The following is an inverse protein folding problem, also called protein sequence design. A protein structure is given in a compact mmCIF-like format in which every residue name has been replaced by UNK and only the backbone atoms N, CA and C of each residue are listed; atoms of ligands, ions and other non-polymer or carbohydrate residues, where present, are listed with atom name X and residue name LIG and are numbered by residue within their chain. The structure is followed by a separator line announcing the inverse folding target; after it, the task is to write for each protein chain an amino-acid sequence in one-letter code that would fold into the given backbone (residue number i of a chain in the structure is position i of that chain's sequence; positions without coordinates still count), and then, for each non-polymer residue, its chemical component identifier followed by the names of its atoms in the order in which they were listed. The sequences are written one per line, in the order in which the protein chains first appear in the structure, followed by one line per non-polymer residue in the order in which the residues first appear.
data_IF_084449077019
#
_entry.id   IF_084449077019
#
_cell.length_a   1.000
_cell.length_b   1.000
_cell.length_c   1.000
_cell.angle_alpha   90.00
_cell.angle_beta   90.00
_cell.angle_gamma   90.00
#
_symmetry.space_group_name_H-M   'P 1'
#
loop_
_entity.id
_entity.type
_entity.pdbx_description
1 polymer ?
#
# COMPACT_ATOMS: atom_id res chain seq x y z
N UNK A 1 -7.87 10.53 -5.87
CA UNK A 1 -6.02 10.92 -5.45
C UNK A 1 -5.77 11.17 -4.11
N UNK A 2 -5.07 10.76 -3.95
CA UNK A 2 -4.30 11.31 -1.92
C UNK A 2 -3.39 12.59 -2.05
N UNK A 3 -3.51 13.09 -1.24
CA UNK A 3 -2.40 14.37 -0.72
C UNK A 3 -2.68 15.50 -0.70
N UNK A 4 -2.31 16.70 -1.27
CA UNK A 4 -2.66 18.06 -0.93
C UNK A 4 -2.58 19.06 -2.66
N UNK A 5 -3.84 18.78 -3.31
CA UNK A 5 -3.29 19.50 -4.61
C UNK A 5 -4.09 20.68 -5.08
N UNK A 6 -4.69 21.27 -3.89
CA UNK A 6 -4.45 22.76 -3.72
C UNK A 6 -3.41 23.42 -4.13
N UNK A 7 -2.37 22.98 -3.91
CA UNK A 7 -0.97 23.45 -4.19
C UNK A 7 -1.05 23.32 -5.50
N UNK A 8 -1.39 23.22 -6.33
CA UNK A 8 -1.28 22.51 -8.33
C UNK A 8 -1.40 23.71 -8.62
N UNK A 9 -1.85 24.11 -9.83
CA UNK A 9 -2.06 25.34 -10.87
C UNK A 9 -3.53 24.42 -10.92
N UNK A 10 -4.12 25.79 -11.15
CA UNK A 10 -5.62 25.71 -11.14
C UNK A 10 -6.40 24.68 -12.62
N UNK A 11 -5.33 24.10 -13.94
CA UNK A 11 -5.73 24.17 -14.92
C UNK A 11 -5.33 22.25 -14.49
N UNK A 12 -4.01 21.96 -13.27
CA UNK A 12 -4.79 20.60 -13.37
C UNK A 12 -5.13 20.04 -12.50
N UNK A 13 -5.32 20.91 -11.41
CA UNK A 13 -6.69 20.74 -10.08
C UNK A 13 -7.70 20.55 -11.42
N UNK A 14 -8.19 20.97 -12.45
CA UNK A 14 -9.76 20.67 -13.33
C UNK A 14 -9.20 19.57 -13.73
N UNK A 15 -8.12 19.05 -14.49
CA UNK A 15 -7.55 18.04 -15.48
C UNK A 15 -7.97 16.67 -14.25
N UNK A 16 -7.42 16.45 -13.05
CA UNK A 16 -7.33 16.22 -12.03
C UNK A 16 -9.32 15.16 -11.54
N UNK A 17 -9.74 16.79 -11.49
CA UNK A 17 -11.56 16.09 -11.15
C UNK A 17 -12.32 15.81 -12.58
N UNK A 18 -11.61 15.99 -13.47
CA UNK A 18 -12.16 15.64 -14.84
C UNK A 18 -11.71 13.98 -14.70
N UNK A 19 -10.52 13.77 -14.52
CA UNK A 19 -10.21 12.04 -14.63
C UNK A 19 -11.17 11.24 -13.16
N UNK A 20 -11.13 12.01 -12.37
CA UNK A 20 -11.56 11.16 -11.12
C UNK A 20 -13.49 10.86 -11.40
N UNK A 21 -13.92 11.99 -11.97
CA UNK A 21 -15.45 11.77 -12.71
C UNK A 21 -15.44 10.84 -13.25
N UNK A 22 -14.83 10.87 -14.53
CA UNK A 22 -14.64 10.03 -15.86
C UNK A 22 -14.68 8.41 -15.24
N UNK A 23 -13.60 8.17 -14.27
CA UNK A 23 -13.31 6.94 -13.98
C UNK A 23 -14.05 6.72 -12.60
N UNK A 24 -14.79 7.42 -11.75
CA UNK A 24 -15.53 6.94 -10.78
C UNK A 24 -16.08 5.88 -10.43
N UNK A 25 -16.63 4.98 -11.47
CA UNK A 25 -17.10 4.39 -11.64
C UNK A 25 -16.88 2.91 -12.32
N UNK A 26 -15.36 2.75 -12.29
CA UNK A 26 -14.32 1.41 -12.86
C UNK A 26 -13.79 0.71 -11.46
N UNK A 27 -14.41 -0.66 -12.25
CA UNK A 27 -14.29 -1.25 -10.78
C UNK A 27 -13.50 -2.48 -11.00
N UNK A 28 -12.27 -2.18 -12.11
CA UNK A 28 -11.35 -3.21 -12.44
C UNK A 28 -9.97 -2.85 -11.89
N UNK A 29 -10.04 -1.63 -12.17
CA UNK A 29 -8.20 -1.09 -12.06
C UNK A 29 -8.69 0.45 -10.75
N UNK A 30 -8.16 0.21 -9.55
CA UNK A 30 -8.37 1.90 -8.81
C UNK A 30 -6.70 2.34 -8.94
N UNK A 31 -6.50 3.36 -9.66
CA UNK A 31 -5.36 4.17 -9.74
C UNK A 31 -5.16 5.38 -8.87
N UNK A 32 -4.29 5.02 -7.94
CA UNK A 32 -4.13 6.15 -6.87
C UNK A 32 -2.92 7.02 -6.99
N UNK A 33 -2.69 8.25 -7.13
CA UNK A 33 -2.01 8.98 -7.54
C UNK A 33 -1.55 10.15 -5.81
N UNK A 34 -0.59 10.50 -5.38
CA UNK A 34 -0.05 10.59 -4.14
C UNK A 34 0.58 12.13 -4.87
N UNK A 35 0.04 13.04 -4.19
CA UNK A 35 0.21 14.27 -5.08
C UNK A 35 0.35 14.88 -3.70
N UNK A 36 1.62 16.28 -3.15
CA UNK A 36 2.00 16.75 -2.01
C UNK A 36 1.60 15.87 -1.15
N UNK A 37 2.17 14.68 -1.35
CA UNK A 37 1.27 13.58 -0.02
C UNK A 37 2.78 13.95 0.82
N UNK A 38 2.02 13.34 1.70
CA UNK A 38 3.18 12.66 3.11
C UNK A 38 2.56 12.17 4.39
N UNK A 39 3.14 10.70 4.54
CA UNK A 39 2.80 9.90 6.00
C UNK A 39 2.84 9.86 6.89
N UNK A 40 3.55 11.29 7.23
CA UNK A 40 3.52 11.55 8.85
C UNK A 40 2.25 12.87 8.65
N UNK A 41 1.87 13.48 7.69
CA UNK A 41 0.73 14.30 7.87
C UNK A 41 -0.06 13.55 8.08
N UNK A 42 -0.59 12.31 7.33
CA UNK A 42 -1.49 11.81 6.97
C UNK A 42 -2.11 11.05 8.96
N UNK A 43 -0.26 10.45 9.56
CA UNK A 43 -1.04 10.25 10.93
C UNK A 43 -1.02 11.23 11.90
N UNK A 44 -0.64 12.75 11.75
CA UNK A 44 -1.08 13.96 11.94
C UNK A 44 -2.31 14.48 11.95
N UNK A 45 -2.76 14.07 11.29
CA UNK A 45 -4.09 15.12 10.63
C UNK A 45 -5.34 13.46 11.17
N UNK A 46 -5.37 12.22 11.02
CA UNK A 46 -5.92 11.18 11.67
C UNK A 46 -5.91 11.38 13.17
N UNK A 47 -4.77 11.85 14.16
CA UNK A 47 -4.99 11.65 15.53
C UNK A 47 -5.47 13.08 15.86
N UNK A 48 -5.30 14.68 15.05
CA UNK A 48 -5.95 15.71 15.31
C UNK A 48 -7.43 15.24 15.35
N UNK A 49 -8.26 14.18 14.07
CA UNK A 49 -9.65 13.90 13.69
C UNK A 49 -9.92 13.49 15.20
N UNK A 50 -9.20 12.36 15.38
CA UNK A 50 -9.78 11.36 16.45
C UNK A 50 -9.55 12.36 17.99
N UNK A 51 -8.65 13.64 17.86
CA UNK A 51 -8.51 14.43 19.43
C UNK A 51 -9.46 15.31 19.03
N UNK A 52 -10.37 15.43 17.89
CA UNK A 52 -11.60 16.65 17.91
C UNK A 52 -12.88 15.48 18.38
N UNK A 53 -13.08 14.50 18.39
CA UNK A 53 -14.14 13.87 18.13
C UNK A 53 -14.23 13.48 19.77
N UNK A 54 -13.00 13.03 20.27
CA UNK A 54 -12.91 13.13 21.66
C UNK A 54 -13.69 14.24 22.66
N UNK A 55 -12.89 15.15 22.48
CA UNK A 55 -13.01 16.87 22.72
C UNK A 55 -14.58 17.15 22.68
N UNK A 56 -15.58 16.36 21.41
CA UNK A 56 -16.60 16.50 21.03
C UNK A 56 -17.83 15.92 22.11
N UNK A 57 -16.76 14.52 22.74
CA UNK A 57 -17.66 13.62 23.27
C UNK A 57 -18.10 12.58 22.23
N UNK A 58 -17.72 12.43 20.95
CA UNK A 58 -18.52 11.48 20.05
C UNK A 58 -17.42 10.29 20.14
N UNK A 59 -16.35 10.47 21.09
CA UNK A 59 -15.31 9.26 21.20
C UNK A 59 -15.23 8.81 22.77
N UNK A 60 -14.77 7.76 23.04
CA UNK A 60 -13.62 8.16 24.74
C UNK A 60 -12.40 7.99 24.56
N UNK A 61 -11.11 8.17 24.52
CA UNK A 61 -10.01 7.76 24.04
C UNK A 61 -9.80 6.26 24.42
N UNK A 62 -10.51 5.45 25.22
CA UNK A 62 -10.47 4.04 24.73
C UNK A 62 -10.55 3.06 23.80
N UNK A 63 -11.78 4.11 23.03
CA UNK A 63 -12.33 3.99 21.85
C UNK A 63 -11.25 3.55 20.52
N UNK A 64 -10.28 4.86 20.87
CA UNK A 64 -8.88 4.61 19.74
C UNK A 64 -8.68 2.79 19.86
N UNK A 65 -8.36 2.17 18.25
CA UNK A 65 -8.02 1.25 18.04
C UNK A 65 -7.19 1.39 16.96
N UNK A 66 -5.93 0.67 16.81
CA UNK A 66 -5.62 0.39 15.20
C UNK A 66 -7.23 0.90 13.96
N UNK A 67 -7.43 0.15 13.92
CA UNK A 67 -9.19 0.38 13.04
C UNK A 67 -9.67 1.62 12.65
N UNK A 68 -9.51 2.14 13.98
CA UNK A 68 -9.98 3.72 14.05
C UNK A 68 -9.38 4.17 13.09
N UNK A 69 -7.87 4.79 13.68
CA UNK A 69 -6.66 5.52 13.33
C UNK A 69 -6.42 4.94 11.67
N UNK A 70 -6.64 3.32 11.01
CA UNK A 70 -6.70 3.65 9.89
C UNK A 70 -7.85 4.29 9.14
N UNK A 71 -9.34 3.96 9.49
CA UNK A 71 -10.25 4.97 8.96
C UNK A 71 -10.37 6.34 8.99
N UNK A 72 -9.49 6.90 9.86
CA UNK A 72 -9.14 8.34 10.08
C UNK A 72 -8.23 8.82 9.07
N UNK A 73 -7.80 7.84 8.58
CA UNK A 73 -6.18 8.52 7.44
C UNK A 73 -7.26 9.34 5.96
N UNK A 74 -6.39 10.38 5.78
CA UNK A 74 -6.66 10.79 4.93
C UNK A 74 -6.67 9.70 3.50
N UNK A 75 -5.68 8.33 3.16
CA UNK A 75 -5.73 7.38 2.52
C UNK A 75 -7.64 6.93 2.34
N UNK A 76 -7.72 6.22 3.23
CA UNK A 76 -8.84 5.83 3.83
C UNK A 76 -10.57 6.48 3.46
N UNK A 77 -10.19 7.83 3.86
CA UNK A 77 -11.50 8.81 3.98
C UNK A 77 -11.54 9.20 2.46
N UNK A 78 -10.72 8.80 1.19
CA UNK A 78 -10.74 9.30 -0.19
C UNK A 78 -11.44 8.36 -0.86
N UNK A 79 -11.16 7.21 -0.20
CA UNK A 79 -11.10 5.26 -0.88
C UNK A 79 -11.18 5.10 0.21
N UNK A 80 -11.86 3.73 0.36
CA UNK A 80 -11.42 2.11 0.55
C UNK A 80 -10.33 1.77 0.20
N UNK A 81 -9.15 1.88 0.74
CA UNK A 81 -7.39 1.94 0.05
C UNK A 81 -6.82 0.62 0.78
N UNK A 82 -6.72 -0.24 0.08
CA UNK A 82 -6.22 -1.78 0.87
C UNK A 82 -4.66 -1.58 0.87
N UNK A 83 -4.01 -2.03 2.38
CA UNK A 83 -2.89 -1.49 2.54
C UNK A 83 -1.94 -2.11 1.36
N UNK A 84 -0.57 -2.04 0.82
CA UNK A 84 -0.17 -2.28 -0.65
C UNK A 84 0.34 -3.40 -0.23
N UNK A 85 0.17 -4.78 -1.38
CA UNK A 85 1.02 -5.87 -0.82
C UNK A 85 2.60 -5.51 -1.56
N UNK A 86 2.73 -4.57 -2.62
CA UNK A 86 3.84 -4.74 -3.25
C UNK A 86 4.39 -3.51 -3.18
N UNK A 87 5.68 -2.81 -2.55
CA UNK A 87 6.25 -1.39 -2.97
C UNK A 87 7.37 -1.54 -3.89
N UNK A 88 7.06 -1.35 -5.10
CA UNK A 88 8.26 -1.09 -6.20
C UNK A 88 8.80 0.34 -5.74
N UNK A 89 10.28 0.56 -5.48
CA UNK A 89 10.84 2.00 -5.52
C UNK A 89 11.95 1.51 -6.42
N UNK A 90 12.05 2.49 -7.13
CA UNK A 90 13.21 2.80 -8.67
C UNK A 90 14.40 3.08 -8.33
N UNK A 91 15.64 3.69 -8.50
CA UNK A 91 16.79 4.51 -8.76
C UNK A 91 17.58 4.44 -7.99
N UNK A 92 17.55 2.87 -7.02
CA UNK A 92 18.54 2.06 -6.25
C UNK A 92 18.20 2.60 -4.77
N UNK A 93 17.29 2.91 -4.63
CA UNK A 93 17.10 3.78 -3.47
C UNK A 93 16.14 3.55 -2.26
N UNK A 94 17.07 2.91 -1.65
CA UNK A 94 16.63 1.80 0.06
C UNK A 94 15.83 2.84 1.39
N UNK A 95 15.01 3.42 0.82
CA UNK A 95 14.11 4.49 1.82
C UNK A 95 12.62 4.31 1.13
N UNK A 96 11.64 4.75 2.51
CA UNK A 96 10.22 4.86 2.12
C UNK A 96 10.10 6.54 1.75
N UNK A 97 10.65 6.66 2.46
CA UNK A 97 11.15 8.69 2.11
C UNK A 97 9.53 9.02 2.41
N UNK A 98 9.20 9.19 3.44
CA UNK A 98 7.56 9.59 4.23
C UNK A 98 6.61 9.19 3.34
N UNK A 99 6.38 8.17 2.58
CA UNK A 99 5.56 7.32 1.42
C UNK A 99 4.60 6.24 2.43
N UNK A 100 3.69 6.55 2.32
CA UNK A 100 2.57 5.46 2.83
C UNK A 100 3.00 4.66 4.36
N UNK A 101 3.59 5.53 4.98
CA UNK A 101 3.86 4.93 6.73
C UNK A 101 3.19 4.30 7.45
N UNK A 102 2.07 4.27 7.28
CA UNK A 102 1.02 3.04 8.03
C UNK A 102 0.73 2.18 7.38
N UNK A 103 0.23 2.33 5.82
CA UNK A 103 -0.01 1.24 4.98
C UNK A 103 0.92 0.30 4.48
N UNK A 104 2.53 0.87 4.68
CA UNK A 104 3.52 -0.26 4.39
C UNK A 104 4.20 -0.91 5.66
N UNK A 105 3.43 -1.04 6.76
CA UNK A 105 4.05 -1.88 7.45
C UNK A 105 4.06 -3.42 7.52
N UNK A 106 3.20 -3.96 6.53
CA UNK A 106 3.49 -5.19 6.32
C UNK A 106 3.68 -5.80 4.80
N UNK A 107 4.10 -4.51 3.84
CA UNK A 107 4.16 -4.39 2.57
C UNK A 107 5.64 -4.98 2.04
N UNK A 108 5.52 -5.87 1.22
CA UNK A 108 6.86 -6.43 0.57
C UNK A 108 8.01 -5.10 -0.26
N UNK A 109 8.79 -5.11 0.09
CA UNK A 109 9.47 -4.32 -0.82
C UNK A 109 10.77 -4.26 -1.40
N UNK A 110 10.34 -4.00 -3.02
CA UNK A 110 11.08 -4.13 -3.94
C UNK A 110 11.97 -3.35 -4.32
N UNK A 111 13.61 -2.91 -3.91
CA UNK A 111 14.03 -1.31 -4.77
C UNK A 111 14.83 -2.35 -6.07
N UNK A 112 14.93 -1.58 -7.04
CA UNK A 112 15.55 -1.56 -8.48
C UNK A 112 16.50 -0.35 -8.73
N UNK A 113 17.22 -0.78 -9.29
CA UNK A 113 18.28 0.19 -9.94
C UNK A 113 18.20 1.12 -10.59
N UNK A 114 17.16 0.73 -11.63
CA UNK A 114 16.80 1.48 -12.71
C UNK A 114 15.88 2.41 -12.70
N UNK A 115 16.56 3.81 -12.88
CA UNK A 115 15.75 5.01 -12.75
C UNK A 115 13.83 5.39 -13.57
N UNK A 116 13.69 5.80 -13.27
CA UNK A 116 12.20 5.77 -13.45
C UNK A 116 11.80 5.46 -15.06
N UNK A 117 12.01 6.24 -15.56
CA UNK A 117 11.75 6.77 -16.88
C UNK A 117 12.30 5.23 -17.96
N UNK A 118 12.91 4.62 -17.27
CA UNK A 118 13.81 3.43 -17.70
C UNK A 118 13.26 1.72 -17.23
N UNK A 119 11.79 2.41 -16.48
CA UNK A 119 11.56 1.47 -15.50
C UNK A 119 9.80 0.52 -16.59
N UNK A 120 10.32 -0.39 -17.18
CA UNK A 120 9.44 -1.21 -18.09
C UNK A 120 9.16 -2.50 -17.57
N UNK A 121 8.40 -3.50 -18.63
CA UNK A 121 7.84 -4.89 -18.27
C UNK A 121 8.79 -5.62 -17.92
N UNK A 122 10.38 -5.54 -17.98
CA UNK A 122 10.95 -6.70 -17.82
C UNK A 122 11.35 -6.07 -16.06
N UNK A 123 11.50 -5.12 -15.47
CA UNK A 123 11.59 -4.56 -14.41
C UNK A 123 10.09 -5.22 -13.57
N UNK A 124 9.30 -4.69 -14.09
CA UNK A 124 7.80 -5.32 -13.29
C UNK A 124 7.36 -6.38 -13.01
N UNK A 125 7.40 -7.23 -14.22
CA UNK A 125 7.95 -8.81 -14.22
C UNK A 125 8.74 -9.52 -13.23
N UNK A 126 10.03 -8.35 -12.74
CA UNK A 126 11.46 -9.52 -11.83
C UNK A 126 10.58 -8.98 -10.59
N UNK A 127 9.90 -7.67 -10.50
CA UNK A 127 9.52 -7.17 -8.93
C UNK A 127 8.41 -7.79 -8.37
N UNK A 128 7.34 -8.45 -9.56
CA UNK A 128 6.03 -9.82 -9.55
C UNK A 128 6.81 -11.19 -9.22
N UNK A 129 7.82 -11.59 -9.52
CA UNK A 129 8.49 -13.20 -9.71
C UNK A 129 9.22 -12.67 -8.14
N UNK A 130 9.79 -11.81 -8.20
CA UNK A 130 10.13 -11.49 -6.41
C UNK A 130 8.88 -11.88 -5.32
N UNK A 131 7.90 -10.92 -5.60
CA UNK A 131 6.98 -11.05 -4.49
C UNK A 131 6.07 -12.32 -4.67
N UNK A 132 6.18 -13.22 -5.44
CA UNK A 132 5.81 -14.45 -5.79
C UNK A 132 6.47 -15.50 -4.88
N UNK A 133 8.02 -15.31 -5.42
CA UNK A 133 8.63 -16.10 -4.50
C UNK A 133 8.88 -16.05 -3.04
N UNK A 134 8.12 -14.72 -2.83
CA UNK A 134 8.23 -14.77 -0.68
C UNK A 134 6.96 -15.61 -0.24
N UNK A 135 7.54 -16.36 0.56
CA UNK A 135 6.76 -16.99 1.51
C UNK A 135 6.68 -16.17 2.76
N UNK A 136 5.24 -15.70 2.64
CA UNK A 136 4.24 -14.91 3.42
C UNK A 136 4.74 -15.63 4.91
N UNK A 137 5.62 -15.46 5.68
CA UNK A 137 5.41 -15.82 7.20
C UNK A 137 4.19 -15.50 7.85
N UNK A 138 3.22 -15.99 7.86
CA UNK A 138 2.17 -15.53 8.71
C UNK A 138 2.19 -15.70 10.25
N UNK A 139 3.52 -14.87 11.01
CA UNK A 139 3.69 -14.74 12.32
C UNK A 139 4.07 -15.98 12.65
N UNK A 140 4.36 -17.18 12.22
CA UNK A 140 4.68 -18.19 12.71
C UNK A 140 6.21 -18.16 13.24
N UNK A 141 6.56 -17.39 14.41
CA UNK A 141 7.78 -18.18 14.90
C UNK A 141 8.17 -19.48 14.14
N UNK A 142 9.12 -19.95 13.89
CA UNK A 142 9.69 -21.39 13.70
C UNK A 142 10.49 -21.75 14.91
N UNK A 143 9.67 -21.86 15.53
CA UNK A 143 10.13 -22.98 16.61
C UNK A 143 10.94 -24.13 15.89
N UNK A 144 12.64 -23.60 16.22
CA UNK A 144 13.41 -24.82 16.20
C UNK A 144 13.42 -25.82 17.02
N UNK A 145 12.10 -26.83 16.94
CA UNK A 145 12.67 -27.96 17.41
C UNK A 145 13.11 -29.27 16.53
N UNK A 146 14.63 -29.49 17.31
CA UNK A 146 15.13 -30.64 16.48
C UNK A 146 14.23 -32.25 16.92
N UNK A 147 14.13 -32.94 15.50
CA UNK A 147 14.58 -33.96 15.58
C UNK A 147 13.92 -34.78 14.48
N UNK A 148 14.60 -35.66 13.83
CA UNK A 148 15.34 -36.67 12.72
C UNK A 148 13.21 -36.99 12.94
N UNK A 149 13.13 -37.15 11.43
CA UNK A 149 12.67 -38.54 10.36
C UNK A 149 12.30 -38.31 8.68
N UNK A 150 13.25 -39.08 7.71
CA UNK A 150 13.50 -39.30 6.95
C UNK A 150 12.20 -40.12 6.44
N UNK A 151 11.95 -39.43 4.74
CA UNK A 151 10.11 -39.78 4.53
C UNK A 151 9.88 -39.92 3.40
N UNK A 152 10.25 -39.89 1.92
CA UNK A 152 9.55 -40.10 0.64
C UNK A 152 8.43 -40.14 0.52
N UNK A 153 7.29 -39.30 -0.22
CA UNK A 153 6.56 -39.16 -0.70
C UNK A 153 6.38 -38.45 -2.15
N UNK A 154 6.22 -38.90 -3.21
CA UNK A 154 5.90 -38.65 -4.57
C UNK A 154 4.07 -38.97 -4.58
N UNK A 155 3.22 -37.40 -4.93
CA UNK A 155 2.14 -37.79 -5.81
C UNK A 155 1.25 -36.74 -4.83
N UNK A 156 0.31 -36.07 -5.42
CA UNK A 156 -0.32 -35.62 -6.74
C UNK A 156 -0.60 -34.43 -7.51
N UNK A 157 -1.11 -34.29 -8.34
CA UNK A 157 -1.72 -32.67 -9.24
C UNK A 157 -2.69 -32.63 -8.19
N UNK A 158 -2.91 -31.29 -7.63
CA UNK A 158 -3.66 -30.68 -6.82
C UNK A 158 -4.11 -29.40 -6.92
N UNK A 159 -4.98 -29.22 -8.24
CA UNK A 159 -5.09 -28.05 -8.65
C UNK A 159 -6.25 -27.57 -7.33
N UNK A 160 -5.74 -26.11 -7.15
CA UNK A 160 -6.52 -25.35 -5.89
C UNK A 160 -7.00 -24.16 -6.63
N UNK A 161 -8.15 -23.29 -6.64
CA UNK A 161 -8.96 -22.74 -7.19
C UNK A 161 -8.01 -21.55 -7.02
N UNK A 162 -8.05 -21.04 -8.13
CA UNK A 162 -7.27 -18.96 -8.33
C UNK A 162 -8.63 -18.43 -7.75
N UNK A 163 -8.68 -18.36 -6.21
CA UNK A 163 -9.27 -17.17 -5.57
C UNK A 163 -9.08 -15.97 -6.70
N UNK A 164 -9.65 -14.51 -6.25
CA UNK A 164 -9.21 -13.87 -7.11
C UNK A 164 -8.53 -12.45 -5.98
N UNK A 165 -7.11 -12.95 -5.84
CA UNK A 165 -6.38 -11.58 -5.26
C UNK A 165 -6.64 -10.71 -6.06
N UNK A 166 -7.16 -9.85 -5.56
CA UNK A 166 -6.90 -8.31 -5.94
C UNK A 166 -5.45 -7.42 -5.54
N UNK A 167 -4.81 -7.88 -6.25
CA UNK A 167 -3.35 -7.75 -6.10
C UNK A 167 -3.78 -6.23 -5.65
N UNK A 168 -3.36 -5.34 -4.94
CA UNK A 168 -2.77 -3.63 -4.92
C UNK A 168 -1.47 -3.53 -5.22
N UNK A 169 -1.08 -3.10 -5.88
CA UNK A 169 0.29 -3.21 -7.13
C UNK A 169 0.46 -1.08 -6.15
N UNK A 170 1.14 -0.91 -5.73
CA UNK A 170 1.50 0.90 -5.37
C UNK A 170 2.70 1.30 -6.24
N UNK A 171 2.90 1.75 -7.26
CA UNK A 171 3.93 2.28 -7.71
C UNK A 171 4.23 3.71 -7.39
N UNK A 172 5.19 4.01 -7.09
CA UNK A 172 5.76 5.10 -6.41
C UNK A 172 6.71 5.80 -7.34
N UNK A 173 6.94 7.19 -7.70
CA UNK A 173 8.08 8.05 -8.36
C UNK A 173 7.47 9.47 -7.67
N UNK A 174 8.63 9.84 -7.05
CA UNK A 174 9.18 11.07 -6.49
C UNK A 174 9.62 11.99 -7.85
N UNK A 175 8.82 12.86 -8.37
CA UNK A 175 9.82 13.85 -8.69
C UNK A 175 10.01 15.58 -7.44
N UNK A 176 10.97 14.93 -7.54
CA UNK A 176 12.05 16.20 -6.50
C UNK A 176 11.72 17.66 -7.32
#
# INVERSE_FOLDING_TARGET
MIGDSSKLPKTLQKLILEAEEITKKSTKLKLIVAVSYSGRDDIVQACQGIAHKVKDALLEPTDITESLIDQELKTNRVIDFPSPDLLIRTSGEQRLSNFLLWQLAYTELFFVESFWPDFGEREYAAALCFFQSRQRRFGKRVLEDDSYWVGTFIDTMGSKPMERMQYSIGVWYTMF
#
